data_IF_510262736252
#
_entry.id   IF_510262736252
#
_cell.length_a   1.000
_cell.length_b   1.000
_cell.length_c   1.000
_cell.angle_alpha   90.00
_cell.angle_beta   90.00
_cell.angle_gamma   90.00
#
_symmetry.space_group_name_H-M   'P 1'
#
loop_
_entity.id
_entity.type
_entity.pdbx_description
1 polymer ?
#
# COMPACT_ATOMS: atom_id res chain seq x y z
N UNK A 1 20.62 25.39 2.98
CA UNK A 1 19.17 25.60 3.63
C UNK A 1 19.20 25.17 5.27
N UNK A 2 18.49 26.58 5.55
CA UNK A 2 18.69 25.95 7.59
C UNK A 2 17.31 25.26 7.46
N UNK A 3 16.72 24.31 8.03
CA UNK A 3 15.43 23.17 8.22
C UNK A 3 14.17 24.27 8.12
N UNK A 4 14.53 24.93 9.18
CA UNK A 4 13.07 26.07 9.48
C UNK A 4 12.97 26.60 8.17
N UNK A 5 13.65 27.19 7.43
CA UNK A 5 13.44 27.86 5.88
C UNK A 5 13.21 26.38 4.98
N UNK A 6 13.57 25.39 4.90
CA UNK A 6 12.98 24.46 4.19
C UNK A 6 11.57 23.69 4.71
N UNK A 7 11.28 23.73 5.64
CA UNK A 7 9.65 23.61 6.38
C UNK A 7 9.14 24.30 6.04
N UNK A 8 9.24 25.97 6.09
CA UNK A 8 8.42 27.12 5.42
C UNK A 8 8.41 26.80 3.60
N UNK A 9 9.08 26.42 3.12
CA UNK A 9 9.12 26.30 1.23
C UNK A 9 8.75 25.34 0.98
N UNK A 10 8.61 23.85 1.81
CA UNK A 10 8.07 23.17 1.18
C UNK A 10 6.91 22.16 2.07
N UNK A 11 6.69 22.85 3.14
CA UNK A 11 5.38 22.61 3.71
C UNK A 11 5.11 21.44 4.86
N UNK A 12 6.29 20.92 4.57
CA UNK A 12 6.95 19.50 5.88
C UNK A 12 6.82 20.69 7.17
N UNK A 13 6.60 19.27 8.37
CA UNK A 13 6.64 19.98 9.71
C UNK A 13 8.36 20.03 10.00
N UNK A 14 8.76 20.82 10.72
CA UNK A 14 10.39 21.09 11.31
C UNK A 14 11.03 19.85 11.69
N UNK A 15 10.04 19.16 12.71
CA UNK A 15 10.52 17.74 13.55
C UNK A 15 10.99 16.65 12.33
N UNK A 16 9.69 16.67 10.96
CA UNK A 16 9.80 15.59 10.35
C UNK A 16 11.43 15.93 9.46
N UNK A 17 11.70 17.28 8.85
CA UNK A 17 12.75 17.51 8.35
C UNK A 17 13.65 17.27 9.15
N UNK A 18 13.96 17.48 10.47
CA UNK A 18 15.41 17.47 11.46
C UNK A 18 15.70 15.79 11.58
N UNK A 19 14.30 15.09 11.84
CA UNK A 19 14.17 13.66 11.68
C UNK A 19 15.20 13.23 10.44
N UNK A 20 14.63 13.77 9.11
CA UNK A 20 15.21 13.37 7.80
C UNK A 20 16.95 13.60 7.50
N UNK A 21 17.13 14.96 8.48
CA UNK A 21 18.41 15.37 8.31
C UNK A 21 19.37 14.81 9.89
N UNK A 22 18.57 14.46 10.71
CA UNK A 22 19.27 13.21 11.49
C UNK A 22 19.73 12.19 11.11
N UNK A 23 18.87 11.18 9.92
CA UNK A 23 18.90 9.74 9.51
C UNK A 23 18.23 9.32 10.58
N UNK A 24 17.23 9.65 10.73
CA UNK A 24 16.26 8.83 11.84
C UNK A 24 15.08 8.24 10.94
N UNK A 25 14.73 9.11 9.89
CA UNK A 25 13.93 8.74 8.80
C UNK A 25 14.32 8.89 7.51
N UNK A 26 14.28 7.86 6.35
CA UNK A 26 15.41 7.75 5.36
C UNK A 26 13.87 8.84 4.48
N UNK A 27 14.99 9.37 3.74
CA UNK A 27 14.09 10.31 2.60
C UNK A 27 13.23 9.48 1.72
N UNK A 28 13.64 8.51 1.54
CA UNK A 28 12.50 7.40 0.61
C UNK A 28 11.52 6.75 1.19
N UNK A 29 11.43 7.03 3.19
CA UNK A 29 10.24 7.10 4.02
C UNK A 29 9.51 7.48 3.47
N UNK A 30 8.36 7.11 2.17
CA UNK A 30 7.31 7.53 2.36
C UNK A 30 6.41 7.40 3.64
N UNK A 31 5.75 8.64 4.33
CA UNK A 31 5.22 8.57 5.34
C UNK A 31 3.82 7.32 5.12
N UNK A 32 4.25 6.44 5.93
CA UNK A 32 2.94 5.86 5.93
C UNK A 32 1.45 6.03 6.52
N UNK A 33 1.32 7.16 5.68
CA UNK A 33 -0.08 7.55 6.66
C UNK A 33 -1.32 6.74 6.20
N UNK A 34 -1.50 5.65 6.97
CA UNK A 34 -2.12 4.93 6.66
C UNK A 34 -2.14 3.18 7.42
N UNK A 35 -3.38 2.42 7.43
CA UNK A 35 -2.92 0.85 8.03
C UNK A 35 -1.68 -0.19 7.04
N UNK A 36 -1.18 -0.65 7.71
CA UNK A 36 0.01 -1.08 6.85
C UNK A 36 -0.69 -2.10 5.73
N UNK A 37 -0.16 -2.11 4.86
CA UNK A 37 -0.64 -3.02 3.72
C UNK A 37 -0.88 -4.63 4.00
N UNK A 38 -1.49 -5.02 3.68
CA UNK A 38 -2.16 -6.77 3.80
C UNK A 38 -1.24 -7.13 3.22
N UNK A 39 -0.56 -7.01 2.33
CA UNK A 39 0.28 -7.73 1.57
C UNK A 39 1.67 -7.58 1.37
N UNK A 40 2.69 -8.08 1.25
CA UNK A 40 4.27 -7.83 1.10
C UNK A 40 4.77 -7.80 -0.43
N UNK A 41 5.26 -7.27 -0.68
CA UNK A 41 5.92 -6.99 -2.17
C UNK A 41 5.58 -8.14 -2.98
N UNK A 42 6.57 -9.20 -2.43
CA UNK A 42 6.11 -10.48 -3.18
C UNK A 42 4.62 -10.75 -3.24
N UNK A 43 4.10 -10.58 -2.54
CA UNK A 43 2.81 -11.18 -2.32
C UNK A 43 1.52 -10.28 -3.96
N UNK A 44 1.88 -8.79 -3.43
CA UNK A 44 1.63 -8.07 -4.83
C UNK A 44 1.32 -8.46 -5.49
N UNK A 45 2.96 -8.75 -6.04
CA UNK A 45 3.91 -9.33 -7.47
C UNK A 45 2.82 -10.42 -7.80
N UNK A 46 2.47 -11.35 -6.81
CA UNK A 46 1.79 -12.47 -7.46
C UNK A 46 0.44 -12.13 -7.79
N UNK A 47 -0.59 -11.24 -7.08
CA UNK A 47 -1.44 -11.06 -7.53
C UNK A 47 -1.83 -9.95 -8.86
N UNK A 48 -0.36 -9.39 -9.19
CA UNK A 48 -0.56 -8.43 -10.65
C UNK A 48 -0.33 -9.13 -11.33
N UNK A 49 0.56 -10.31 -11.32
CA UNK A 49 0.93 -11.17 -12.51
C UNK A 49 -0.17 -12.06 -12.63
N UNK A 50 -1.47 -12.15 -11.98
CA UNK A 50 -2.31 -12.97 -11.78
C UNK A 50 -3.02 -11.83 -13.40
N UNK A 51 -3.34 -10.69 -12.61
CA UNK A 51 -4.29 -10.11 -13.21
C UNK A 51 -3.80 -9.85 -14.47
N UNK A 52 -2.61 -9.46 -14.59
CA UNK A 52 -1.62 -9.20 -15.74
C UNK A 52 -2.24 -10.04 -16.56
N UNK A 53 -1.74 -12.02 -16.54
CA UNK A 53 -1.92 -12.94 -17.57
C UNK A 53 -3.22 -12.70 -17.66
N UNK A 54 -4.47 -12.48 -16.79
CA UNK A 54 -5.85 -12.94 -16.99
C UNK A 54 -6.28 -11.61 -18.19
N UNK A 55 -5.83 -10.37 -18.13
CA UNK A 55 -5.78 -9.30 -18.90
C UNK A 55 -5.52 -9.46 -20.69
N UNK A 56 -4.25 -10.39 -20.26
CA UNK A 56 -3.11 -10.72 -21.78
C UNK A 56 -4.34 -11.60 -22.35
N UNK A 57 -5.41 -12.63 -21.67
CA UNK A 57 -5.66 -13.65 -22.56
C UNK A 57 -7.20 -13.01 -22.32
N UNK A 58 -7.78 -12.08 -22.65
CA UNK A 58 -8.60 -11.06 -22.56
C UNK A 58 -9.91 -10.94 -21.82
N UNK A 59 -9.53 -11.87 -20.48
CA UNK A 59 -10.50 -11.73 -19.42
C UNK A 59 -10.21 -10.26 -18.03
N UNK A 60 -10.24 -9.47 -18.34
CA UNK A 60 -10.43 -8.24 -17.53
C UNK A 60 -11.47 -8.34 -16.65
N UNK A 61 -10.51 -7.59 -14.91
CA UNK A 61 -11.16 -7.80 -13.95
C UNK A 61 -11.98 -6.50 -13.95
N UNK A 62 -13.40 -6.50 -13.42
CA UNK A 62 -13.78 -5.26 -12.87
C UNK A 62 -13.52 -5.18 -11.50
N UNK A 63 -13.19 -3.68 -10.85
CA UNK A 63 -13.32 -3.60 -9.37
C UNK A 63 -13.55 -4.15 -8.61
N UNK A 64 -14.66 -4.38 -8.40
CA UNK A 64 -15.09 -5.86 -7.03
C UNK A 64 -14.68 -6.64 -7.50
N UNK A 65 -14.91 -7.57 -8.90
CA UNK A 65 -14.15 -9.06 -9.09
C UNK A 65 -12.53 -9.04 -8.40
N UNK A 66 -12.00 -8.10 -8.75
CA UNK A 66 -10.45 -7.62 -8.17
C UNK A 66 -10.29 -7.95 -7.02
N UNK A 67 -11.00 -6.94 -6.73
CA UNK A 67 -11.51 -7.22 -4.74
C UNK A 67 -11.68 -8.19 -4.36
N UNK A 68 -12.50 -9.48 -4.54
CA UNK A 68 -12.84 -10.53 -4.25
C UNK A 68 -12.00 -11.77 -4.36
N UNK A 69 -11.33 -11.44 -5.32
CA UNK A 69 -9.91 -12.45 -5.83
C UNK A 69 -9.00 -11.98 -5.09
N UNK A 70 -8.27 -10.97 -4.34
CA UNK A 70 -7.66 -10.06 -3.18
C UNK A 70 -8.15 -10.81 -2.16
N UNK A 71 -9.51 -10.46 -1.67
CA UNK A 71 -9.56 -11.27 -0.09
C UNK A 71 -9.66 -12.67 -0.59
N UNK A 72 -10.13 -13.37 -1.15
CA UNK A 72 -9.73 -14.62 -1.16
C UNK A 72 -8.21 -14.88 -1.42
N UNK A 73 -7.30 -14.48 -1.92
CA UNK A 73 -5.87 -14.70 -1.95
C UNK A 73 -5.47 -14.48 -0.73
N UNK A 74 -6.10 -13.78 0.00
CA UNK A 74 -5.52 -13.14 1.27
C UNK A 74 -6.19 -14.09 2.78
N UNK A 75 -6.95 -14.85 2.23
CA UNK A 75 -7.42 -15.74 2.83
C UNK A 75 -6.84 -16.92 2.87
N UNK A 76 -6.24 -17.17 1.80
CA UNK A 76 -5.19 -18.25 1.04
C UNK A 76 -4.26 -18.54 1.87
N UNK A 77 -3.44 -17.17 2.19
CA UNK A 77 -2.32 -16.80 2.74
C UNK A 77 -2.36 -16.86 4.45
N UNK A 78 -3.33 -16.62 4.87
CA UNK A 78 -3.38 -16.86 6.43
C UNK A 78 -3.62 -15.34 7.06
N UNK A 79 -3.98 -14.11 6.19
CA UNK A 79 -3.59 -12.99 6.20
C UNK A 79 -4.93 -12.24 6.90
N UNK A 80 -5.94 -12.96 6.45
CA UNK A 80 -7.34 -12.91 6.90
C UNK A 80 -8.50 -13.93 7.49
N UNK A 81 -9.05 -13.93 8.44
CA UNK A 81 -9.91 -15.31 8.22
C UNK A 81 -11.16 -14.81 7.11
N UNK A 82 -11.92 -16.16 6.83
CA UNK A 82 -12.93 -15.78 5.84
C UNK A 82 -14.08 -15.26 6.06
N UNK A 83 -14.02 -15.13 7.70
CA UNK A 83 -15.31 -14.75 8.14
C UNK A 83 -15.69 -13.08 8.29
N UNK A 84 -14.11 -12.76 7.61
CA UNK A 84 -14.16 -10.96 8.19
C UNK A 84 -15.22 -10.28 7.83
N UNK A 85 -15.83 -9.67 7.98
CA UNK A 85 -17.14 -8.58 7.45
C UNK A 85 -17.35 -7.48 7.14
N UNK A 86 -15.67 -6.80 6.67
CA UNK A 86 -15.59 -5.75 6.02
C UNK A 86 -15.61 -5.54 4.41
N UNK A 87 -16.39 -6.74 4.27
CA UNK A 87 -16.09 -7.09 2.50
C UNK A 87 -17.69 -7.48 2.03
N UNK A 88 -18.24 -7.38 2.75
CA UNK A 88 -19.91 -7.27 2.54
C UNK A 88 -20.09 -5.74 1.23
N UNK A 89 -19.96 -5.89 0.21
CA UNK A 89 -20.56 -4.80 -0.45
C UNK A 89 -21.52 -4.01 -0.06
N UNK A 90 -21.50 -2.56 0.20
CA UNK A 90 -22.52 -1.48 0.50
C UNK A 90 -23.40 -1.78 -1.02
#
# INVERSE_FOLDING_TARGET
MPIFKAARVFGDPESTLRDRHLGIQHIDHVPSHGPKPVFTGDEENLLVHHVSYMSNIGYGYLRQAFLDIAHEFAVILGKKSGDDPTFKGS
#
